data_IF_573195513315
#
_entry.id   IF_573195513315
#
_cell.length_a   1.000
_cell.length_b   1.000
_cell.length_c   1.000
_cell.angle_alpha   90.00
_cell.angle_beta   90.00
_cell.angle_gamma   90.00
#
_symmetry.space_group_name_H-M   'P 1'
#
loop_
_entity.id
_entity.type
_entity.pdbx_description
1 polymer ?
#
# COMPACT_ATOMS: atom_id res chain seq x y z
N UNK A 1 -5.24 -14.05 -13.12
CA UNK A 1 -5.39 -14.23 -11.80
C UNK A 1 -4.58 -13.56 -10.68
N UNK A 2 -5.64 -11.89 -10.57
CA UNK A 2 -5.46 -11.01 -9.77
C UNK A 2 -6.77 -10.93 -8.62
N UNK A 3 -7.44 -11.76 -8.38
CA UNK A 3 -8.56 -11.60 -7.13
C UNK A 3 -7.52 -12.13 -5.52
N UNK A 4 -6.19 -11.26 -5.17
CA UNK A 4 -5.75 -11.56 -4.04
C UNK A 4 -6.06 -10.33 -3.47
N UNK A 5 -6.33 -9.19 -3.81
CA UNK A 5 -6.59 -8.10 -3.04
C UNK A 5 -7.86 -7.69 -2.73
N UNK A 6 -9.30 -8.62 -2.43
CA UNK A 6 -10.30 -7.87 -1.99
C UNK A 6 -10.48 -9.28 -0.48
N UNK A 7 -10.01 -9.94 -0.36
CA UNK A 7 -11.05 -11.05 0.04
C UNK A 7 -10.24 -11.88 1.31
N UNK A 8 -8.99 -11.88 1.84
CA UNK A 8 -8.33 -12.66 2.64
C UNK A 8 -7.75 -11.98 3.50
N UNK A 9 -8.08 -10.84 4.21
CA UNK A 9 -7.17 -10.32 5.60
C UNK A 9 -8.64 -9.33 6.24
N UNK A 10 -9.51 -10.15 7.41
CA UNK A 10 -10.18 -10.27 7.87
C UNK A 10 -10.71 -11.48 8.30
N UNK A 11 -10.61 -11.18 10.24
CA UNK A 11 -10.51 -10.14 11.05
C UNK A 11 -9.22 -10.90 12.34
N UNK A 12 -8.16 -11.72 11.29
CA UNK A 12 -7.43 -12.12 12.44
C UNK A 12 -5.89 -12.37 11.98
N UNK A 13 -4.69 -11.68 12.55
CA UNK A 13 -3.53 -12.15 11.98
C UNK A 13 -2.49 -11.09 12.07
N UNK A 14 -2.20 -10.42 12.91
CA UNK A 14 -1.52 -9.64 13.11
C UNK A 14 -0.68 -9.03 11.94
N UNK A 15 -1.28 -7.72 11.67
CA UNK A 15 -0.47 -6.04 11.40
C UNK A 15 0.46 -5.95 11.12
N UNK A 16 1.04 -5.87 12.46
CA UNK A 16 2.33 -5.36 12.49
C UNK A 16 3.44 -6.81 12.11
N UNK A 17 2.83 -8.27 11.94
CA UNK A 17 4.28 -8.87 10.89
C UNK A 17 3.72 -8.61 9.74
N UNK A 18 2.71 -7.58 9.18
CA UNK A 18 2.58 -7.43 7.70
C UNK A 18 3.61 -6.51 7.32
N UNK A 19 3.19 -5.21 8.27
CA UNK A 19 3.72 -4.08 8.43
C UNK A 19 5.51 -4.56 8.25
N UNK A 20 5.87 -5.45 9.43
CA UNK A 20 7.59 -6.16 9.22
C UNK A 20 7.86 -6.19 8.32
N UNK A 21 7.00 -7.54 7.32
CA UNK A 21 7.63 -8.41 5.96
C UNK A 21 7.25 -7.51 5.02
N UNK A 22 6.74 -6.09 4.86
CA UNK A 22 6.72 -5.24 3.89
C UNK A 22 7.57 -4.64 3.56
N UNK A 23 8.13 -4.03 5.35
CA UNK A 23 9.46 -3.31 5.52
C UNK A 23 10.38 -4.30 5.28
N UNK A 24 10.84 -5.22 5.16
CA UNK A 24 11.60 -6.18 4.80
C UNK A 24 11.90 -6.11 2.99
N UNK A 25 10.28 -6.29 2.60
CA UNK A 25 10.44 -6.47 0.91
C UNK A 25 11.02 -5.09 0.04
N UNK A 26 10.45 -3.95 0.87
CA UNK A 26 11.17 -2.35 0.94
C UNK A 26 12.65 -2.07 0.89
N UNK A 27 13.22 -2.93 1.90
CA UNK A 27 15.07 -2.76 2.23
C UNK A 27 15.55 -3.23 1.31
N UNK A 28 15.27 -4.77 0.69
CA UNK A 28 15.49 -5.52 -0.23
C UNK A 28 15.33 -4.60 -1.84
N UNK A 29 14.23 -4.48 -2.02
CA UNK A 29 13.98 -3.49 -3.07
C UNK A 29 14.65 -2.36 -2.98
N UNK A 30 15.12 -1.49 -2.43
CA UNK A 30 15.69 -0.16 -1.99
C UNK A 30 17.29 -0.33 -2.48
N UNK A 31 17.52 -2.17 -1.98
CA UNK A 31 19.14 -2.38 -1.86
C UNK A 31 19.47 -2.82 -3.18
N UNK A 32 18.40 -3.42 -4.08
CA UNK A 32 18.20 -3.95 -5.34
C UNK A 32 18.05 -2.96 -6.64
N UNK A 33 17.63 -1.48 -6.31
CA UNK A 33 17.55 -0.87 -7.13
C UNK A 33 16.08 -0.91 -8.14
N UNK A 34 15.06 -1.58 -7.43
CA UNK A 34 14.11 -1.86 -7.68
C UNK A 34 12.63 -1.35 -7.64
N UNK A 35 12.38 0.01 -7.94
CA UNK A 35 11.69 0.92 -8.13
C UNK A 35 10.15 -0.22 -7.79
N UNK A 36 10.05 -1.03 -8.58
CA UNK A 36 8.41 -1.72 -8.70
C UNK A 36 8.25 -2.73 -8.17
N UNK A 37 9.10 -2.79 -7.17
CA UNK A 37 9.39 -3.93 -5.90
C UNK A 37 8.75 -2.78 -4.79
N UNK A 38 9.45 -1.64 -4.73
CA UNK A 38 9.14 -0.26 -3.93
C UNK A 38 7.92 0.11 -3.66
N UNK A 39 7.54 0.15 -5.02
CA UNK A 39 5.82 0.51 -4.98
C UNK A 39 5.27 -0.32 -4.80
N UNK A 40 5.10 -1.68 -5.24
CA UNK A 40 4.34 -2.56 -3.94
C UNK A 40 4.56 -2.91 -2.74
N UNK A 41 5.73 -2.74 -2.05
CA UNK A 41 5.67 -2.89 -0.60
C UNK A 41 5.03 -1.80 -0.25
N UNK A 42 5.06 -0.74 -0.62
CA UNK A 42 4.57 0.48 0.05
C UNK A 42 2.90 0.69 -0.20
N UNK A 43 2.25 -0.16 -1.51
CA UNK A 43 0.68 -0.83 -1.74
C UNK A 43 0.16 -1.17 -0.61
N UNK A 44 1.04 -2.54 0.11
CA UNK A 44 0.56 -3.34 1.13
C UNK A 44 0.75 -2.81 1.98
N UNK A 45 1.94 -1.97 2.39
CA UNK A 45 1.83 -1.38 4.03
C UNK A 45 0.72 -0.29 4.15
N UNK A 46 0.32 0.47 3.12
CA UNK A 46 -0.67 1.10 2.71
C UNK A 46 -2.34 0.41 3.10
N UNK A 47 -2.05 -1.03 2.84
CA UNK A 47 -3.47 -1.56 3.12
C UNK A 47 -3.31 -1.79 4.51
N UNK A 48 -2.42 -2.10 5.02
CA UNK A 48 -2.48 -2.62 6.24
C UNK A 48 -2.64 -1.43 7.36
N UNK A 49 -2.37 -0.29 7.32
CA UNK A 49 -2.36 1.18 7.63
C UNK A 49 -3.70 1.56 7.40
N UNK A 50 -4.59 1.45 6.58
CA UNK A 50 -5.72 1.58 6.08
C UNK A 50 -6.95 0.84 7.25
N UNK A 51 -6.22 -0.56 7.50
CA UNK A 51 -7.23 -1.66 8.58
C UNK A 51 -7.12 -1.06 9.75
N UNK A 52 -5.59 -0.40 9.86
CA UNK A 52 -5.66 0.01 11.48
C UNK A 52 -6.13 1.33 11.51
N UNK A 53 -7.08 2.07 10.85
CA UNK A 53 -7.57 3.21 11.16
C UNK A 53 -6.52 4.20 10.86
N UNK A 54 -5.65 3.89 10.57
CA UNK A 54 -4.53 5.01 10.44
C UNK A 54 -4.57 5.40 9.16
N UNK A 55 -5.46 6.21 8.87
CA UNK A 55 -5.71 7.26 7.17
C UNK A 55 -4.70 7.89 6.44
N UNK A 56 -3.70 8.49 7.90
CA UNK A 56 -2.93 9.72 6.97
C UNK A 56 -1.56 8.52 6.61
N UNK A 57 -1.62 7.61 7.76
CA UNK A 57 -0.47 7.18 6.88
C UNK A 57 -0.93 5.99 5.91
N UNK A 58 -1.46 5.41 5.94
CA UNK A 58 -2.37 4.67 4.41
C UNK A 58 -2.10 5.58 3.38
N UNK A 59 -2.79 6.74 3.24
CA UNK A 59 -2.31 7.91 2.17
C UNK A 59 -1.19 7.77 1.83
N UNK A 60 -0.19 8.46 2.94
CA UNK A 60 1.52 8.76 2.40
C UNK A 60 1.95 7.49 1.82
N UNK A 61 1.83 5.99 2.41
CA UNK A 61 2.35 4.71 1.73
C UNK A 61 1.55 4.84 -0.09
N UNK A 62 0.47 4.80 0.04
CA UNK A 62 -0.19 4.63 -1.12
C UNK A 62 0.19 5.90 -2.49
N UNK A 63 0.45 6.95 -1.78
CA UNK A 63 1.05 7.92 -2.22
C UNK A 63 2.77 7.79 -3.15
N UNK A 64 3.60 7.29 -2.11
CA UNK A 64 4.67 6.90 -2.35
C UNK A 64 4.68 5.06 -3.34
N UNK A 65 3.49 4.48 -3.48
CA UNK A 65 3.54 3.20 -3.90
C UNK A 65 2.93 4.25 -5.84
N UNK A 66 2.10 5.09 -5.75
CA UNK A 66 2.02 5.60 -6.91
C UNK A 66 3.24 6.34 -7.62
N UNK A 67 4.29 7.32 -6.71
CA UNK A 67 5.30 8.15 -7.42
C UNK A 67 6.28 6.78 -8.01
N UNK A 68 6.23 5.84 -7.45
CA UNK A 68 7.11 4.93 -7.81
C UNK A 68 6.72 3.84 -8.75
N UNK A 69 5.39 3.64 -8.98
CA UNK A 69 4.53 2.84 -10.10
C UNK A 69 4.72 3.98 -11.16
N UNK A 70 6.09 3.63 -12.06
CA UNK A 70 6.21 4.11 -12.93
C UNK A 70 5.04 3.79 -14.20
N UNK A 71 4.73 5.18 -14.86
CA UNK A 71 3.43 5.22 -15.76
C UNK A 71 3.07 3.89 -16.78
N UNK A 72 4.43 2.92 -17.35
CA UNK A 72 4.05 1.93 -18.35
C UNK A 72 4.28 0.38 -17.71
N UNK A 73 4.92 0.59 -16.37
CA UNK A 73 5.21 -1.10 -16.14
C UNK A 73 3.91 -1.37 -15.24
N UNK A 74 3.25 -0.85 -14.21
CA UNK A 74 2.01 -1.22 -13.34
C UNK A 74 0.62 -0.12 -13.49
N UNK A 75 0.50 -0.35 -14.35
CA UNK A 75 -0.89 1.00 -14.83
C UNK A 75 -2.18 0.07 -13.55
N UNK A 76 -2.53 -1.07 -13.83
CA UNK A 76 -3.56 -1.41 -12.62
C UNK A 76 -2.98 -1.24 -11.33
N UNK A 77 -1.69 -1.51 -11.15
CA UNK A 77 -1.41 -1.30 -9.62
C UNK A 77 -1.88 0.40 -9.17
N UNK A 78 -1.40 1.66 -9.92
CA UNK A 78 -1.59 2.85 -10.11
C UNK A 78 -3.15 3.11 -10.14
N UNK A 79 -3.62 2.19 -10.70
CA UNK A 79 -5.36 2.41 -10.72
C UNK A 79 -6.16 2.02 -9.65
N UNK A 80 -5.48 1.10 -8.98
CA UNK A 80 -6.19 0.51 -7.76
C UNK A 80 -5.54 1.41 -6.22
N UNK A 81 -4.42 2.23 -6.36
CA UNK A 81 -4.05 3.12 -5.31
C UNK A 81 -4.26 4.50 -5.45
N UNK A 82 -4.67 4.72 -6.60
CA UNK A 82 -5.21 6.28 -6.73
C UNK A 82 -6.71 5.92 -6.02
N UNK A 83 -7.36 5.21 -6.40
CA UNK A 83 -9.19 4.92 -5.65
C UNK A 83 -8.49 4.71 -3.65
N UNK A 84 -7.77 3.87 -3.81
CA UNK A 84 -7.26 3.86 -2.31
C UNK A 84 -7.07 5.24 -1.55
N UNK A 85 -6.10 5.96 -2.49
CA UNK A 85 -4.98 7.49 -1.96
C UNK A 85 -6.58 8.12 -1.86
N UNK A 86 -7.99 8.30 -2.55
CA UNK A 86 -8.65 9.19 -2.20
C UNK A 86 -9.90 8.92 -1.05
N UNK A 87 -9.92 7.64 -1.17
CA UNK A 87 -10.82 7.11 -0.01
C UNK A 87 -9.79 7.42 1.67
N UNK A 88 -8.62 7.01 1.70
CA UNK A 88 -8.08 7.63 2.69
C UNK A 88 -7.91 8.49 3.16
N UNK A 89 -7.45 9.95 1.79
CA UNK A 89 -7.99 11.17 2.35
C UNK A 89 -9.35 11.68 2.70
N UNK A 90 -10.59 11.45 1.99
CA UNK A 90 -11.58 11.89 2.61
C UNK A 90 -11.69 11.09 4.06
N UNK A 91 -11.61 9.72 4.67
CA UNK A 91 -11.91 9.07 5.67
C UNK A 91 -10.57 10.26 6.94
N UNK A 92 -9.87 10.48 6.87
CA UNK A 92 -9.04 11.59 7.47
C UNK A 92 -9.34 12.72 7.68
N UNK A 93 -9.96 13.79 6.60
CA UNK A 93 -10.45 15.07 6.70
C UNK A 93 -11.94 14.69 7.58
N UNK A 94 -13.10 13.63 7.75
CA UNK A 94 -14.07 12.86 8.47
C UNK A 94 -13.74 12.53 9.60
N UNK A 95 -12.92 12.00 9.66
CA UNK A 95 -12.61 11.22 11.09
C UNK A 95 -11.97 12.40 12.14
N UNK A 96 -11.20 13.41 12.23
CA UNK A 96 -10.60 14.77 12.80
C UNK A 96 -11.79 15.21 13.56
#
# INVERSE_FOLDING_TARGET
ISYQRGNLYFPLGDIEACLASHQAALDHARGAGLPGLEARAYGGMGDAWYMRGRTGTAFEAFDRCIELAGERDDSWLRASYLCMRGVARFNDLVGS
#
